data_IF_765889806477
#
_entry.id   IF_765889806477
#
_cell.length_a   1.000
_cell.length_b   1.000
_cell.length_c   1.000
_cell.angle_alpha   90.00
_cell.angle_beta   90.00
_cell.angle_gamma   90.00
#
_symmetry.space_group_name_H-M   'P 1'
#
loop_
_entity.id
_entity.type
_entity.pdbx_description
1 polymer ?
#
# COMPACT_ATOMS: atom_id res chain seq x y z
N UNK A 1 -17.28 -53.04 6.48
CA UNK A 1 -18.26 -51.74 6.30
C UNK A 1 -17.44 -50.78 7.44
N UNK A 2 -17.01 -49.67 6.93
CA UNK A 2 -16.61 -48.68 8.59
C UNK A 2 -18.05 -48.50 9.33
N UNK A 3 -18.06 -48.34 10.54
CA UNK A 3 -19.31 -47.99 11.49
C UNK A 3 -19.86 -46.77 11.31
N UNK A 4 -18.90 -45.97 10.74
CA UNK A 4 -19.89 -44.09 10.59
C UNK A 4 -18.82 -43.47 9.10
N UNK A 5 -19.58 -43.96 7.83
CA UNK A 5 -19.27 -43.64 6.45
C UNK A 5 -18.43 -41.95 6.50
N UNK A 6 -19.67 -41.60 7.16
CA UNK A 6 -19.26 -40.30 7.14
C UNK A 6 -18.12 -39.53 7.54
N UNK A 7 -17.52 -40.02 8.67
CA UNK A 7 -16.40 -40.13 9.61
C UNK A 7 -15.31 -39.98 9.10
N UNK A 8 -15.12 -41.08 7.55
CA UNK A 8 -14.35 -41.49 6.73
C UNK A 8 -14.08 -40.80 6.05
N UNK A 9 -15.07 -40.05 5.34
CA UNK A 9 -15.52 -39.34 4.24
C UNK A 9 -14.76 -37.82 4.28
N UNK A 10 -15.17 -37.09 5.70
CA UNK A 10 -14.68 -36.14 6.22
C UNK A 10 -12.88 -36.06 6.39
N UNK A 11 -12.58 -37.25 7.10
CA UNK A 11 -11.16 -37.70 7.31
C UNK A 11 -10.61 -37.85 6.26
N UNK A 12 -11.14 -37.89 4.77
CA UNK A 12 -10.33 -37.74 3.58
C UNK A 12 -10.64 -36.65 2.77
N UNK A 13 -11.42 -35.88 3.00
CA UNK A 13 -11.97 -34.49 2.27
C UNK A 13 -11.25 -33.53 3.07
N UNK A 14 -10.98 -33.48 4.37
CA UNK A 14 -10.20 -32.26 4.62
C UNK A 14 -8.67 -32.13 4.60
N UNK A 15 -7.61 -32.86 4.19
CA UNK A 15 -6.39 -32.38 4.01
C UNK A 15 -6.51 -32.45 2.35
N UNK A 16 -7.54 -32.97 1.67
CA UNK A 16 -7.86 -32.74 0.03
C UNK A 16 -7.85 -31.11 -0.19
N UNK A 17 -9.29 -30.78 0.56
CA UNK A 17 -9.56 -29.83 0.73
C UNK A 17 -8.62 -28.36 0.97
N UNK A 18 -7.38 -28.61 1.94
CA UNK A 18 -6.44 -27.74 1.99
C UNK A 18 -5.48 -27.84 1.00
N UNK A 19 -5.20 -28.82 0.35
CA UNK A 19 -4.54 -28.91 -0.61
C UNK A 19 -4.86 -28.02 -1.95
N UNK A 20 -5.96 -28.49 -2.05
CA UNK A 20 -7.07 -27.71 -3.49
C UNK A 20 -6.66 -25.81 -2.79
N UNK A 21 -7.35 -25.69 -2.18
CA UNK A 21 -7.38 -24.36 -1.40
C UNK A 21 -6.02 -23.55 -1.79
N UNK A 22 -4.84 -24.14 -1.11
CA UNK A 22 -3.50 -24.05 -1.86
C UNK A 22 -3.20 -23.61 -2.91
N UNK A 23 -3.51 -24.72 -3.97
CA UNK A 23 -3.20 -24.80 -5.13
C UNK A 23 -4.28 -23.12 -5.99
N UNK A 24 -5.09 -23.32 -5.42
CA UNK A 24 -6.21 -22.37 -5.71
C UNK A 24 -5.72 -20.59 -5.47
N UNK A 25 -5.45 -21.00 -4.24
CA UNK A 25 -4.58 -19.40 -3.77
C UNK A 25 -3.52 -19.10 -4.71
N UNK A 26 -2.78 -19.99 -5.02
CA UNK A 26 -1.21 -19.87 -5.77
C UNK A 26 -1.13 -19.64 -7.14
N UNK A 27 -2.58 -19.86 -7.30
CA UNK A 27 -2.97 -19.08 -9.38
C UNK A 27 -3.59 -18.60 -9.32
N UNK A 28 -4.82 -17.86 -8.19
CA UNK A 28 -5.27 -16.73 -7.97
C UNK A 28 -4.08 -15.48 -7.81
N UNK A 29 -3.10 -15.83 -7.04
CA UNK A 29 -1.56 -14.50 -6.57
C UNK A 29 -1.08 -15.02 -7.93
N UNK A 30 -1.06 -15.47 -8.74
CA UNK A 30 -0.24 -16.00 -9.90
C UNK A 30 -0.83 -14.82 -10.84
N UNK A 31 -2.32 -14.90 -11.19
CA UNK A 31 -3.40 -14.01 -12.00
C UNK A 31 -3.15 -12.54 -11.72
N UNK A 32 -3.46 -11.95 -10.46
CA UNK A 32 -3.38 -10.78 -9.79
C UNK A 32 -1.62 -10.27 -9.74
N UNK A 33 -0.60 -11.24 -9.55
CA UNK A 33 0.75 -10.79 -9.39
C UNK A 33 0.98 -9.94 -8.34
N UNK A 34 2.33 -8.94 -8.64
CA UNK A 34 2.00 -8.29 -7.32
C UNK A 34 1.52 -7.02 -6.94
N UNK A 35 0.18 -7.16 -7.65
CA UNK A 35 -0.65 -6.49 -7.21
C UNK A 35 -1.91 -6.68 -5.86
N UNK A 36 -1.51 -8.07 -5.54
CA UNK A 36 -2.31 -7.94 -3.85
C UNK A 36 -1.09 -8.58 -2.92
N UNK A 37 -1.64 -7.41 -1.64
CA UNK A 37 -0.75 -7.28 -0.94
C UNK A 37 -1.16 -8.82 0.30
N UNK A 38 -1.76 -10.22 -0.14
CA UNK A 38 -1.95 -10.95 0.23
C UNK A 38 -1.53 -12.03 0.47
N UNK A 39 -0.69 -13.04 1.68
CA UNK A 39 0.02 -14.05 1.88
C UNK A 39 -0.59 -14.93 1.36
N UNK A 40 0.39 -16.25 0.65
CA UNK A 40 -0.53 -17.27 0.12
C UNK A 40 -1.30 -17.74 1.74
N UNK A 41 -0.84 -17.75 2.51
CA UNK A 41 -1.78 -18.22 3.58
C UNK A 41 -3.01 -18.08 3.93
N UNK A 42 -3.31 -16.29 3.76
CA UNK A 42 -4.44 -15.69 3.82
C UNK A 42 -5.34 -16.24 2.64
N UNK A 43 -4.77 -15.90 1.28
CA UNK A 43 -5.73 -16.89 0.20
C UNK A 43 -5.76 -18.24 0.39
N UNK A 44 -5.39 -19.18 1.23
CA UNK A 44 -5.81 -20.54 1.10
C UNK A 44 -6.83 -20.47 2.50
N UNK A 45 -6.98 -20.02 3.29
CA UNK A 45 -8.01 -19.61 4.64
C UNK A 45 -9.47 -19.17 3.57
N UNK A 46 -9.18 -18.22 3.05
CA UNK A 46 -10.32 -17.50 1.85
C UNK A 46 -10.67 -18.70 1.13
N UNK A 47 -9.59 -19.02 0.52
CA UNK A 47 -10.42 -20.16 -0.40
C UNK A 47 -11.21 -21.41 0.62
N UNK A 48 -10.69 -21.98 1.70
CA UNK A 48 -11.17 -22.46 2.48
C UNK A 48 -12.31 -22.54 3.31
N UNK A 49 -12.58 -21.49 3.41
CA UNK A 49 -13.85 -20.64 3.96
C UNK A 49 -14.72 -20.79 2.17
N UNK A 50 -14.76 -20.54 1.37
CA UNK A 50 -15.68 -20.69 0.15
C UNK A 50 -15.44 -22.46 -0.20
N UNK A 51 -14.73 -23.18 0.47
CA UNK A 51 -15.50 -25.02 0.30
C UNK A 51 -16.61 -24.92 1.64
N UNK A 52 -16.42 -24.18 2.42
CA UNK A 52 -16.96 -24.55 3.56
C UNK A 52 -18.75 -24.17 3.16
N UNK A 53 -18.55 -22.44 2.37
CA UNK A 53 -19.97 -21.89 2.41
C UNK A 53 -20.39 -22.87 0.95
N UNK A 54 -19.98 -23.87 0.06
CA UNK A 54 -20.22 -24.13 -1.31
C UNK A 54 -20.73 -25.82 -0.34
N UNK A 55 -20.34 -26.55 0.43
CA UNK A 55 -20.90 -27.89 1.06
C UNK A 55 -22.06 -27.61 1.52
N UNK A 56 -22.04 -26.02 2.22
CA UNK A 56 -23.65 -25.44 3.29
C UNK A 56 -24.42 -24.90 2.05
N UNK A 57 -24.29 -25.04 1.31
CA UNK A 57 -25.36 -24.44 -0.14
C UNK A 57 -25.55 -25.54 -1.08
N UNK A 58 -24.83 -26.78 -1.20
CA UNK A 58 -24.83 -27.95 -1.62
C UNK A 58 -25.89 -28.41 -0.45
N UNK A 59 -25.55 -28.55 0.61
CA UNK A 59 -26.74 -29.08 1.38
C UNK A 59 -28.12 -29.01 1.93
N UNK A 60 -27.85 -26.95 1.62
CA UNK A 60 -29.52 -26.30 1.68
C UNK A 60 -30.55 -26.62 0.54
N UNK A 61 -29.88 -26.53 -0.75
CA UNK A 61 -30.11 -26.24 -2.20
C UNK A 61 -30.59 -27.98 -2.90
N UNK A 62 -29.92 -28.57 -2.56
CA UNK A 62 -29.80 -29.73 -3.53
C UNK A 62 -30.43 -30.99 -2.69
N UNK A 63 -31.36 -31.45 -2.46
CA UNK A 63 -31.72 -33.05 -2.05
C UNK A 63 -30.79 -34.23 -2.33
N UNK A 64 -30.24 -35.05 -1.10
CA UNK A 64 -29.82 -36.36 -1.51
C UNK A 64 -28.41 -36.01 -1.78
N UNK A 65 -27.42 -34.78 -1.38
CA UNK A 65 -26.79 -35.00 -2.13
C UNK A 65 -25.07 -35.91 -0.94
N UNK A 66 -24.45 -36.28 -1.69
CA UNK A 66 -23.26 -36.56 -0.85
C UNK A 66 -22.14 -36.34 -0.96
N UNK A 67 -21.43 -36.13 -0.30
CA UNK A 67 -19.80 -35.39 0.23
C UNK A 67 -19.09 -35.56 -1.74
N UNK A 68 -19.36 -36.59 -1.86
CA UNK A 68 -18.29 -37.14 -2.85
C UNK A 68 -19.48 -37.47 -4.93
N UNK A 69 -20.27 -36.69 -4.54
CA UNK A 69 -20.83 -36.13 -5.60
C UNK A 69 -20.72 -35.48 -6.59
N UNK A 70 -20.50 -34.81 -7.83
CA UNK A 70 -19.81 -34.48 -9.09
C UNK A 70 -20.56 -33.21 -8.94
N UNK A 71 -21.74 -33.14 -8.24
CA UNK A 71 -23.05 -31.48 -8.23
C UNK A 71 -21.73 -30.85 -6.59
N UNK A 72 -22.00 -31.62 -5.98
CA UNK A 72 -20.94 -31.15 -4.33
C UNK A 72 -19.73 -30.46 -4.88
N UNK A 73 -18.84 -31.38 -5.21
CA UNK A 73 -17.89 -31.51 -5.55
C UNK A 73 -17.19 -29.82 -6.78
N UNK A 74 -18.59 -29.80 -7.69
CA UNK A 74 -18.63 -28.80 -8.96
C UNK A 74 -18.82 -27.38 -7.69
N UNK A 75 -20.13 -27.64 -7.11
CA UNK A 75 -20.71 -26.18 -6.57
C UNK A 75 -19.66 -26.12 -5.28
N UNK A 76 -18.89 -26.47 -4.64
CA UNK A 76 -18.12 -26.48 -3.77
C UNK A 76 -16.82 -25.62 -4.31
N UNK A 77 -15.88 -26.43 -4.97
CA UNK A 77 -14.73 -25.82 -6.02
C UNK A 77 -15.12 -24.28 -6.19
N UNK A 78 -16.57 -24.28 -7.25
CA UNK A 78 -16.83 -22.84 -7.86
C UNK A 78 -17.23 -22.16 -6.77
N UNK A 79 -17.82 -21.96 -5.78
CA UNK A 79 -17.84 -20.94 -4.38
C UNK A 79 -16.81 -21.33 -3.74
N UNK A 80 -15.53 -21.94 -3.81
CA UNK A 80 -14.06 -21.43 -3.58
C UNK A 80 -13.70 -20.46 -4.62
N UNK A 81 -13.67 -21.04 -5.74
CA UNK A 81 -12.64 -20.20 -6.89
C UNK A 81 -13.73 -18.75 -6.73
N UNK A 82 -14.80 -18.21 -6.73
CA UNK A 82 -15.33 -17.41 -6.58
C UNK A 82 -15.43 -16.28 -5.57
N UNK A 83 -15.42 -17.09 -4.06
CA UNK A 83 -15.09 -15.96 -2.92
C UNK A 83 -13.65 -15.29 -2.92
N UNK A 84 -12.86 -16.86 -3.41
CA UNK A 84 -11.51 -15.95 -3.43
C UNK A 84 -10.92 -14.73 -4.79
N UNK A 85 -11.67 -15.16 -6.24
CA UNK A 85 -11.32 -14.32 -6.76
C UNK A 85 -12.32 -12.78 -6.36
N UNK A 86 -13.75 -12.71 -5.79
CA UNK A 86 -13.86 -11.92 -5.68
C UNK A 86 -13.09 -11.52 -4.63
N UNK A 87 -12.46 -11.49 -3.41
CA UNK A 87 -12.20 -11.07 -2.35
C UNK A 87 -10.43 -10.68 -3.12
N UNK A 88 -9.77 -11.38 -3.69
CA UNK A 88 -8.68 -10.79 -4.27
C UNK A 88 -8.92 -10.03 -5.22
N UNK A 89 -10.42 -9.62 -6.12
CA UNK A 89 -10.61 -8.70 -7.16
C UNK A 89 -10.91 -7.04 -5.91
N UNK A 90 -11.40 -7.14 -5.43
CA UNK A 90 -11.87 -5.92 -3.71
C UNK A 90 -10.68 -5.37 -3.56
N UNK A 91 -9.67 -6.54 -3.24
CA UNK A 91 -8.63 -5.94 -2.98
C UNK A 91 -7.33 -5.76 -3.38
N UNK A 92 -7.46 -6.02 -5.09
CA UNK A 92 -6.72 -5.58 -5.88
C UNK A 92 -7.14 -4.18 -6.16
N UNK A 93 -8.68 -3.82 -6.25
CA UNK A 93 -9.08 -2.57 -6.06
C UNK A 93 -8.99 -1.32 -5.74
N UNK A 94 -8.65 -2.39 -4.07
CA UNK A 94 -8.51 -0.84 -3.12
C UNK A 94 -7.18 -1.07 -3.24
N UNK A 95 -5.94 -1.66 -3.47
CA UNK A 95 -4.94 -2.01 -3.30
C UNK A 95 -4.42 -1.33 -4.70
N UNK A 96 -5.42 -1.34 -5.71
CA UNK A 96 -4.65 -0.48 -6.65
C UNK A 96 -4.32 1.27 -6.37
N UNK A 97 -2.96 0.77 -5.93
CA UNK A 97 -2.13 1.56 -5.44
C UNK A 97 -2.89 2.73 -6.54
N UNK A 98 -2.11 4.30 -6.48
CA UNK A 98 -2.49 5.16 -7.48
C UNK A 98 -1.16 5.25 -8.37
N UNK A 99 -1.48 4.11 -9.76
CA UNK A 99 -0.44 3.53 -10.46
C UNK A 99 -1.32 3.59 -11.68
N UNK A 100 -2.37 4.14 -11.36
CA UNK A 100 -2.94 4.98 -12.89
C UNK A 100 -3.65 5.78 -12.17
N UNK A 101 -3.69 6.52 -11.16
CA UNK A 101 -4.28 7.79 -10.85
C UNK A 101 -3.60 8.78 -12.13
N UNK A 102 -4.13 8.77 -12.97
CA UNK A 102 -4.14 9.74 -13.87
C UNK A 102 -3.60 11.09 -13.57
N UNK A 103 -2.06 11.49 -13.22
CA UNK A 103 -1.35 12.56 -12.99
C UNK A 103 -1.57 13.58 -13.62
N UNK A 104 -1.90 13.57 -14.80
CA UNK A 104 -2.50 14.22 -15.58
C UNK A 104 -3.87 15.19 -14.62
N UNK A 105 -4.90 13.89 -14.48
CA UNK A 105 -6.21 14.62 -13.71
C UNK A 105 -5.95 14.98 -11.97
N UNK A 106 -5.02 14.35 -11.10
CA UNK A 106 -4.20 14.60 -10.34
C UNK A 106 -4.05 16.40 -10.38
N UNK A 107 -3.05 16.40 -11.43
CA UNK A 107 -2.70 17.65 -11.25
C UNK A 107 -4.18 19.02 -12.02
N UNK A 108 -4.57 18.50 -12.51
CA UNK A 108 -5.51 18.89 -13.02
C UNK A 108 -7.04 19.76 -11.43
N UNK A 109 -7.01 18.56 -10.60
CA UNK A 109 -7.58 18.67 -9.22
C UNK A 109 -7.14 19.67 -8.37
N UNK A 110 -6.06 19.33 -8.51
CA UNK A 110 -5.52 20.69 -7.63
C UNK A 110 -4.79 19.82 -6.04
N UNK A 111 -3.85 20.95 -5.38
CA UNK A 111 -3.79 20.50 -4.51
C UNK A 111 -4.77 20.20 -3.20
N UNK A 112 -4.68 19.06 -2.39
CA UNK A 112 -5.48 18.50 -1.20
C UNK A 112 -5.17 17.83 0.04
N UNK A 113 -5.84 17.26 0.90
CA UNK A 113 -5.88 16.46 1.87
C UNK A 113 -4.25 15.34 1.46
N UNK A 114 -4.70 14.75 0.35
CA UNK A 114 -4.00 13.58 -0.37
C UNK A 114 -3.05 14.05 -1.36
N UNK A 115 -2.85 15.34 -1.67
CA UNK A 115 -2.20 15.78 -2.98
C UNK A 115 -1.17 16.52 -2.39
N UNK A 116 -0.30 16.86 -3.18
CA UNK A 116 0.98 18.04 -2.69
C UNK A 116 2.12 18.19 -3.76
N UNK A 117 1.74 19.46 -3.81
CA UNK A 117 3.03 20.03 -5.37
C UNK A 117 3.95 20.38 -4.74
N UNK A 118 4.99 19.90 -5.51
CA UNK A 118 6.29 21.06 -5.17
C UNK A 118 7.18 20.78 -6.75
N UNK A 119 7.53 22.14 -7.08
CA UNK A 119 8.15 22.28 -7.91
C UNK A 119 9.18 21.90 -8.05
N UNK A 120 10.33 21.71 -7.55
CA UNK A 120 11.42 21.22 -6.91
C UNK A 120 11.78 20.64 -5.80
N UNK A 121 12.28 19.45 -5.94
CA UNK A 121 12.82 18.67 -4.70
C UNK A 121 14.22 19.32 -3.99
N UNK A 122 15.24 19.94 -4.44
CA UNK A 122 16.47 20.35 -4.08
C UNK A 122 16.60 21.34 -4.40
N UNK A 123 16.35 22.08 -5.73
CA UNK A 123 16.57 23.03 -5.95
C UNK A 123 15.76 24.32 -5.54
N UNK A 124 16.17 25.50 -5.08
CA UNK A 124 15.69 26.47 -4.45
C UNK A 124 15.70 27.43 -5.82
N UNK A 125 14.04 27.69 -6.24
CA UNK A 125 14.09 28.59 -7.40
C UNK A 125 14.66 30.01 -6.83
N UNK A 126 14.09 30.46 -6.02
CA UNK A 126 14.37 31.74 -5.69
C UNK A 126 15.75 32.72 -5.51
N UNK A 127 16.55 31.26 -4.96
CA UNK A 127 18.14 31.35 -4.59
C UNK A 127 18.39 30.80 -5.88
N UNK A 128 18.42 30.89 -6.38
CA UNK A 128 19.20 29.48 -7.88
C UNK A 128 20.22 28.88 -7.08
N UNK A 129 20.20 27.62 -6.26
CA UNK A 129 20.91 27.28 -5.62
C UNK A 129 20.49 25.73 -5.23
N UNK A 130 21.30 24.59 -4.89
CA UNK A 130 21.06 23.93 -4.22
C UNK A 130 20.41 24.22 -2.73
N UNK A 131 19.57 23.38 -1.45
CA UNK A 131 19.22 24.16 -0.80
C UNK A 131 18.58 23.00 0.23
N UNK A 132 19.14 22.38 0.85
CA UNK A 132 18.90 21.22 2.10
C UNK A 132 17.13 21.49 2.93
N UNK A 133 16.79 22.84 3.15
CA UNK A 133 15.45 23.23 3.06
C UNK A 133 14.36 22.78 2.10
N UNK A 134 14.80 22.46 1.08
CA UNK A 134 13.43 22.03 -0.42
C UNK A 134 13.94 20.59 0.04
N UNK A 135 14.94 19.87 0.89
CA UNK A 135 14.65 18.50 0.61
C UNK A 135 14.50 18.19 1.88
N UNK A 136 14.51 18.71 2.66
CA UNK A 136 13.64 18.71 4.38
C UNK A 136 12.43 19.38 3.96
N UNK A 137 11.56 19.72 3.27
CA UNK A 137 10.31 20.20 2.71
C UNK A 137 9.61 18.77 1.97
N UNK A 138 10.48 17.98 1.20
CA UNK A 138 10.08 16.91 0.97
C UNK A 138 9.75 15.85 1.35
N UNK A 139 11.04 15.71 2.68
CA UNK A 139 11.16 14.70 3.95
C UNK A 139 9.25 15.02 5.13
N UNK A 140 9.59 15.96 5.30
CA UNK A 140 8.38 16.47 6.27
C UNK A 140 6.84 16.24 5.34
N UNK A 141 6.34 16.44 4.13
CA UNK A 141 5.31 15.91 3.01
C UNK A 141 5.28 14.54 3.28
N UNK A 142 6.20 14.04 2.95
CA UNK A 142 6.11 12.28 3.16
C UNK A 142 6.08 11.54 4.71
N UNK A 143 6.69 12.39 5.42
CA UNK A 143 6.12 11.77 6.80
C UNK A 143 4.62 12.24 6.96
N UNK A 144 4.35 13.02 6.30
CA UNK A 144 2.75 14.15 6.94
C UNK A 144 1.80 12.22 6.50
N UNK A 145 2.43 12.46 4.48
CA UNK A 145 1.02 11.26 4.49
C UNK A 145 1.11 10.00 5.10
N UNK A 146 2.57 9.66 5.36
CA UNK A 146 2.65 8.11 5.79
C UNK A 146 2.01 7.96 7.12
N UNK A 147 1.97 9.30 8.06
CA UNK A 147 1.43 9.72 9.51
C UNK A 147 0.17 9.87 9.37
N UNK A 148 -0.58 9.92 7.98
CA UNK A 148 -1.97 10.66 7.91
C UNK A 148 -2.69 9.23 6.67
N UNK A 149 -3.89 9.39 6.31
CA UNK A 149 -4.59 8.74 5.10
C UNK A 149 -3.34 8.39 4.07
N UNK A 150 -2.54 8.47 3.80
CA UNK A 150 -2.04 8.15 3.00
C UNK A 150 -1.87 9.51 1.92
N UNK A 151 -1.08 9.83 0.52
CA UNK A 151 -1.03 10.67 0.08
C UNK A 151 0.02 10.54 -1.68
N UNK A 152 0.20 11.46 -2.46
CA UNK A 152 0.53 11.75 -3.01
C UNK A 152 1.48 12.84 -3.53
N UNK A 153 2.88 13.00 -3.55
CA UNK A 153 3.52 13.89 -3.81
C UNK A 153 3.89 14.23 -5.13
N UNK A 154 4.19 14.33 -5.94
CA UNK A 154 4.27 15.44 -7.13
C UNK A 154 5.17 16.62 -7.42
N UNK A 155 6.44 15.70 -7.49
CA UNK A 155 7.63 16.68 -7.67
C UNK A 155 7.78 17.17 -9.39
N UNK A 156 8.09 17.66 -9.64
CA UNK A 156 8.37 19.13 -10.87
C UNK A 156 7.06 19.29 -11.11
N UNK A 157 6.09 19.93 -10.30
CA UNK A 157 4.61 20.69 -10.83
C UNK A 157 4.97 21.56 -9.65
N UNK A 158 4.14 22.93 -10.78
CA UNK A 158 3.88 24.02 -9.66
C UNK A 158 2.36 24.20 -8.89
N UNK A 159 2.55 25.11 -7.95
CA UNK A 159 1.22 25.08 -7.06
C UNK A 159 -0.43 25.55 -7.95
N UNK A 160 -0.33 25.81 -9.20
CA UNK A 160 -1.30 25.70 -10.46
C UNK A 160 -1.53 24.29 -11.10
N UNK A 161 -0.98 22.85 -10.78
CA UNK A 161 -0.91 22.19 -11.61
C UNK A 161 0.06 21.78 -12.81
N UNK A 162 0.11 22.80 -13.11
CA UNK A 162 1.74 22.55 -14.58
C UNK A 162 2.43 21.77 -14.21
N UNK A 163 2.91 20.69 -14.96
CA UNK A 163 4.00 19.93 -15.40
C UNK A 163 5.56 20.88 -15.63
N UNK A 164 6.30 21.41 -14.57
CA UNK A 164 7.52 22.26 -14.66
C UNK A 164 8.74 21.10 -15.61
N UNK A 165 8.73 20.26 -14.82
CA UNK A 165 9.77 18.83 -14.98
C UNK A 165 11.01 18.85 -13.95
N UNK A 166 11.56 18.19 -13.91
CA UNK A 166 12.71 17.77 -13.31
C UNK A 166 14.19 18.32 -13.44
N UNK A 167 14.33 18.99 -14.76
CA UNK A 167 15.39 19.37 -15.12
C UNK A 167 16.43 20.08 -13.87
N UNK A 168 15.88 21.10 -13.73
CA UNK A 168 16.86 21.72 -11.85
C UNK A 168 16.88 20.75 -11.15
N UNK A 169 16.51 19.99 -10.75
CA UNK A 169 16.84 18.69 -9.60
C UNK A 169 18.21 17.89 -10.33
N UNK A 170 17.86 17.62 -11.63
CA UNK A 170 18.83 16.53 -12.31
C UNK A 170 19.73 16.75 -12.32
N UNK A 171 19.92 18.34 -12.97
CA UNK A 171 20.91 19.50 -12.80
C UNK A 171 22.13 19.27 -11.62
N UNK A 172 21.40 18.82 -10.48
CA UNK A 172 22.12 19.18 -8.98
C UNK A 172 23.03 17.89 -8.65
N UNK A 173 22.41 17.07 -9.56
CA UNK A 173 23.50 15.17 -9.77
C UNK A 173 24.77 15.12 -10.73
N UNK A 174 25.37 14.63 -10.20
CA UNK A 174 26.60 14.41 -11.52
C UNK A 174 26.35 14.01 -12.48
N UNK A 175 25.07 13.34 -12.84
CA UNK A 175 24.90 12.61 -14.18
C UNK A 175 23.45 13.02 -14.11
N UNK A 176 22.54 13.76 -14.63
CA UNK A 176 21.14 13.81 -14.33
C UNK A 176 20.33 12.88 -15.38
N UNK A 177 19.69 11.82 -14.71
CA UNK A 177 19.16 10.83 -14.97
C UNK A 177 18.16 10.76 -13.79
N UNK A 178 16.97 10.13 -14.09
CA UNK A 178 15.86 9.70 -13.35
C UNK A 178 16.13 8.70 -12.27
N UNK A 179 16.96 7.19 -12.46
CA UNK A 179 17.29 6.41 -11.87
C UNK A 179 18.36 7.10 -10.59
N UNK A 180 19.19 7.61 -10.91
CA UNK A 180 20.16 8.39 -10.09
C UNK A 180 19.08 9.64 -9.20
N UNK A 181 18.14 9.95 -9.72
CA UNK A 181 17.15 10.78 -8.32
C UNK A 181 16.45 10.02 -7.65
N UNK A 182 16.28 9.09 -7.96
CA UNK A 182 15.49 8.26 -7.27
C UNK A 182 16.42 7.61 -6.47
N UNK A 183 17.49 7.09 -6.29
CA UNK A 183 18.32 6.53 -5.75
C UNK A 183 18.68 7.59 -4.51
N UNK A 184 19.11 9.16 -4.85
CA UNK A 184 19.14 10.13 -4.03
C UNK A 184 18.03 10.29 -3.16
N UNK A 185 17.23 10.11 -3.73
CA UNK A 185 15.64 10.70 -2.90
C UNK A 185 15.55 9.31 -2.18
N UNK A 186 15.28 8.43 -2.06
CA UNK A 186 15.41 7.22 -1.02
C UNK A 186 16.53 7.09 -0.22
N UNK A 187 18.08 7.34 -0.62
CA UNK A 187 18.85 7.64 0.44
C UNK A 187 18.36 8.70 1.71
N UNK A 188 18.50 10.00 0.98
CA UNK A 188 18.08 10.88 1.75
C UNK A 188 16.30 10.71 2.49
N UNK A 189 15.62 10.19 2.40
CA UNK A 189 14.42 9.52 2.95
C UNK A 189 14.56 8.44 4.13
N UNK A 190 16.07 7.91 3.37
CA UNK A 190 16.31 6.52 4.72
C UNK A 190 16.88 7.41 5.53
N UNK A 191 17.65 8.59 5.66
CA UNK A 191 18.41 9.36 6.44
C UNK A 191 17.15 9.78 7.23
N UNK A 192 16.27 10.28 6.76
CA UNK A 192 15.51 11.41 7.27
C UNK A 192 14.38 10.95 8.36
N UNK A 193 14.07 10.02 7.78
CA UNK A 193 12.94 8.88 8.03
C UNK A 193 13.22 7.28 8.93
N UNK A 194 14.44 6.86 8.53
CA UNK A 194 14.97 5.31 8.85
C UNK A 194 14.62 4.93 7.59
N UNK A 195 15.25 3.55 7.57
CA UNK A 195 15.57 2.29 6.63
C UNK A 195 14.07 1.63 6.33
N UNK A 196 13.54 1.57 7.31
CA UNK A 196 11.85 0.68 7.29
C UNK A 196 10.65 1.89 6.94
N UNK A 197 10.64 3.32 7.10
CA UNK A 197 9.94 3.85 6.42
C UNK A 197 9.86 4.36 5.04
N UNK A 198 11.27 4.77 4.58
CA UNK A 198 11.57 5.21 3.76
C UNK A 198 11.46 4.02 2.42
N UNK A 199 11.03 2.55 2.84
CA UNK A 199 10.69 1.45 1.59
C UNK A 199 9.09 1.63 1.40
N UNK A 200 8.51 2.05 2.38
CA UNK A 200 7.05 1.89 2.03
C UNK A 200 6.57 3.07 0.58
N UNK A 201 7.34 4.48 0.20
CA UNK A 201 6.60 4.89 -1.07
C UNK A 201 7.32 4.43 -1.83
N UNK A 202 6.18 4.51 -2.96
CA UNK A 202 6.52 4.49 -4.39
C UNK A 202 7.18 5.48 -5.12
N UNK A 203 7.90 5.45 -5.70
CA UNK A 203 8.80 6.37 -6.74
C UNK A 203 8.21 6.11 -8.52
N UNK A 204 7.90 6.93 -8.49
CA UNK A 204 7.64 6.66 -10.42
C UNK A 204 7.92 8.21 -11.13
N UNK A 205 8.23 8.26 -12.45
CA UNK A 205 8.32 8.79 -13.14
C UNK A 205 7.32 8.91 -14.21
N UNK A 206 6.95 10.02 -14.57
CA UNK A 206 5.69 10.07 -15.38
C UNK A 206 5.64 11.04 -16.55
N UNK A 207 5.55 11.21 -17.58
CA UNK A 207 5.11 12.63 -18.66
C UNK A 207 3.85 12.64 -19.02
N UNK A 208 3.04 13.54 -18.27
CA UNK A 208 1.75 14.18 -18.20
C UNK A 208 0.67 14.37 -19.81
N UNK A 209 1.58 14.32 -20.90
CA UNK A 209 0.92 14.09 -21.86
C UNK A 209 2.07 14.10 -22.90
N UNK A 210 2.11 13.01 -24.09
CA UNK A 210 3.57 12.71 -25.31
C UNK A 210 4.02 14.60 -25.52
N UNK A 211 5.27 14.15 -24.93
CA UNK A 211 5.84 15.64 -25.24
C UNK A 211 6.04 16.90 -24.03
N UNK A 212 5.62 16.34 -22.60
CA UNK A 212 5.70 17.22 -21.64
C UNK A 212 6.83 16.84 -20.99
N UNK A 213 7.06 17.48 -19.93
CA UNK A 213 7.95 17.54 -18.99
C UNK A 213 7.73 16.54 -18.13
N UNK A 214 8.58 15.87 -17.24
CA UNK A 214 9.01 14.27 -16.47
C UNK A 214 8.54 15.33 -15.24
N UNK A 215 7.34 14.24 -14.68
CA UNK A 215 7.47 14.57 -12.81
C UNK A 215 7.66 13.57 -12.21
N UNK A 216 8.22 13.98 -11.19
CA UNK A 216 8.35 12.55 -10.14
C UNK A 216 7.30 12.59 -9.16
N UNK A 217 6.54 11.35 -9.33
CA UNK A 217 5.21 10.97 -8.59
C UNK A 217 5.73 9.85 -7.17
N UNK A 218 5.10 10.84 -6.12
CA UNK A 218 5.97 9.69 -4.92
C UNK A 218 4.64 9.27 -4.11
N UNK A 219 4.23 8.08 -4.48
CA UNK A 219 2.69 7.57 -3.58
C UNK A 219 2.87 7.01 -2.14
N UNK A 220 2.69 7.63 -1.04
CA UNK A 220 2.61 7.29 0.57
C UNK A 220 1.16 6.53 0.78
N UNK A 221 1.58 5.53 1.19
CA UNK A 221 0.71 4.56 1.37
C UNK A 221 0.57 4.74 3.35
N UNK A 222 -0.85 4.69 3.94
CA UNK A 222 -0.95 5.10 5.48
C UNK A 222 0.66 4.00 5.95
N UNK A 223 1.45 4.53 6.45
CA UNK A 223 1.97 3.61 7.23
C UNK A 223 1.62 2.53 8.57
N UNK A 224 1.98 1.60 8.92
CA UNK A 224 1.39 0.56 10.11
C UNK A 224 1.83 1.26 11.54
N UNK A 225 2.81 2.26 11.51
CA UNK A 225 3.35 2.94 12.51
C UNK A 225 3.95 4.01 12.40
N UNK A 226 3.72 4.71 13.58
CA UNK A 226 4.30 6.33 13.60
C UNK A 226 5.51 6.75 12.83
N UNK A 227 5.89 7.41 11.50
CA UNK A 227 7.09 7.73 11.03
C UNK A 227 7.79 9.31 11.92
N UNK A 228 8.69 9.19 12.56
CA UNK A 228 9.31 10.38 13.12
C UNK A 228 10.29 11.10 11.90
N UNK A 229 10.58 12.14 12.14
CA UNK A 229 11.13 12.99 11.33
C UNK A 229 12.54 13.19 11.59
N UNK A 230 13.64 12.90 11.56
CA UNK A 230 15.00 13.16 12.29
C UNK A 230 15.83 14.36 12.29
N UNK A 231 15.13 15.56 13.69
CA UNK A 231 15.60 16.83 13.13
C UNK A 231 16.59 17.38 13.10
N UNK A 232 17.06 18.34 12.51
CA UNK A 232 18.23 18.95 12.10
C UNK A 232 18.89 19.85 12.83
N UNK A 233 19.45 19.26 13.61
CA UNK A 233 20.31 19.78 14.69
C UNK A 233 21.39 19.07 15.81
N UNK A 234 21.72 17.72 15.66
CA UNK A 234 22.51 17.09 15.92
C UNK A 234 22.37 16.63 17.54
N UNK A 235 21.32 17.13 17.81
CA UNK A 235 19.96 16.39 19.21
C UNK A 235 19.42 15.41 18.63
N UNK A 236 19.04 14.50 19.09
CA UNK A 236 18.05 13.07 18.92
C UNK A 236 16.47 13.81 18.51
N UNK A 237 16.00 14.90 18.35
CA UNK A 237 15.06 15.22 18.42
C UNK A 237 14.24 14.85 17.23
N UNK A 238 13.15 14.08 17.45
CA UNK A 238 12.61 13.46 16.43
C UNK A 238 10.94 14.01 16.36
N UNK A 239 10.45 14.71 15.32
CA UNK A 239 9.35 15.44 14.64
C UNK A 239 8.15 14.13 14.19
N UNK A 240 7.06 14.43 14.79
CA UNK A 240 6.09 13.85 14.37
C UNK A 240 5.05 14.80 13.39
N UNK A 241 5.17 14.20 12.00
CA UNK A 241 4.07 15.50 11.34
C UNK A 241 2.93 14.90 10.61
N UNK A 242 2.03 15.33 10.25
CA UNK A 242 0.87 15.30 9.91
C UNK A 242 0.04 15.89 8.87
N UNK A 243 -0.90 15.38 8.31
CA UNK A 243 -1.62 16.03 7.38
C UNK A 243 -2.77 16.68 8.05
N UNK A 244 -3.15 17.58 8.09
CA UNK A 244 -4.68 18.70 8.54
C UNK A 244 -4.89 19.46 7.76
N UNK A 245 -6.00 18.96 6.89
CA UNK A 245 -6.40 19.31 5.62
C UNK A 245 -5.47 19.74 4.37
N UNK A 246 -4.75 20.74 3.54
CA UNK A 246 -4.00 20.95 2.56
C UNK A 246 -2.48 21.34 3.52
N UNK A 247 -2.36 20.87 4.45
CA UNK A 247 -1.20 21.97 5.38
C UNK A 247 -0.80 20.31 6.21
N UNK A 248 0.76 20.39 6.15
CA UNK A 248 1.19 19.74 6.82
C UNK A 248 1.98 20.57 8.32
N UNK A 249 1.61 19.56 9.32
CA UNK A 249 1.85 20.32 10.53
C UNK A 249 2.95 19.16 11.56
N UNK A 250 3.98 19.67 12.66
CA UNK A 250 4.90 18.89 13.59
C UNK A 250 3.57 19.30 14.89
N UNK A 251 3.11 17.62 15.23
CA UNK A 251 2.94 17.74 16.71
C UNK A 251 3.54 18.09 17.73
N UNK A 252 3.63 18.47 18.51
CA UNK A 252 4.60 18.93 19.80
C UNK A 252 4.24 17.12 20.56
N UNK A 253 5.09 16.66 21.19
CA UNK A 253 5.29 16.34 21.87
C UNK A 253 3.76 14.97 22.77
N UNK A 254 3.41 15.78 23.48
CA UNK A 254 2.14 15.65 24.01
C UNK A 254 1.14 15.60 22.80
N UNK A 255 0.70 16.03 21.64
CA UNK A 255 -0.26 15.88 20.26
C UNK A 255 0.42 14.82 19.83
N UNK A 256 1.43 14.72 19.93
CA UNK A 256 1.55 13.29 18.82
C UNK A 256 1.99 11.79 19.65
N UNK A 257 2.23 12.16 21.43
CA UNK A 257 1.59 10.82 21.83
C UNK A 257 -0.43 10.43 21.88
N UNK A 258 -0.65 11.87 22.20
CA UNK A 258 -2.11 11.25 21.95
C UNK A 258 -2.90 10.80 20.66
N UNK A 259 -2.61 11.30 19.60
CA UNK A 259 -2.23 11.11 18.10
C UNK A 259 -1.53 9.62 17.67
N UNK A 260 -0.93 8.73 18.29
CA UNK A 260 -0.07 7.71 18.06
C UNK A 260 -0.86 6.62 18.54
N UNK A 261 -2.18 6.70 20.11
CA UNK A 261 -2.58 6.06 20.66
C UNK A 261 -3.63 5.92 19.70
N UNK A 262 -4.23 7.12 19.66
CA UNK A 262 -6.01 7.00 18.87
C UNK A 262 -5.69 6.48 17.54
N UNK A 263 -4.65 6.71 16.91
CA UNK A 263 -4.47 6.57 14.89
C UNK A 263 -4.36 4.86 15.15
N UNK A 264 -2.93 4.78 15.39
CA UNK A 264 -2.32 3.10 15.72
C UNK A 264 -3.07 2.10 16.90
N UNK A 265 -3.94 2.10 17.20
CA UNK A 265 -4.63 1.13 18.32
C UNK A 265 -4.08 -0.52 18.27
N UNK A 266 -4.11 -1.19 19.00
CA UNK A 266 -3.45 -2.03 19.37
C UNK A 266 -4.87 -2.95 19.17
N UNK A 267 -4.88 -3.51 18.07
CA UNK A 267 -6.53 -4.53 17.55
C UNK A 267 -6.23 -6.05 18.94
N UNK A 268 -7.24 -6.82 18.86
CA UNK A 268 -7.01 -7.99 19.91
C UNK A 268 -6.12 -9.00 19.77
N UNK A 269 -6.29 -9.01 17.73
CA UNK A 269 -5.13 -10.07 17.50
C UNK A 269 -3.87 -9.40 17.82
N UNK A 270 -2.84 -8.22 17.54
CA UNK A 270 -1.98 -7.50 17.67
C UNK A 270 -1.30 -7.37 19.23
N UNK A 271 -2.37 -7.64 20.41
CA UNK A 271 -2.03 -7.66 21.96
C UNK A 271 -1.82 -9.50 21.71
N UNK A 272 -2.42 -10.04 21.58
CA UNK A 272 -2.03 -11.92 21.40
C UNK A 272 -1.19 -12.29 20.82
N UNK A 273 -0.52 -11.53 19.45
CA UNK A 273 0.14 -11.94 18.50
C UNK A 273 1.45 -11.33 18.77
N UNK A 274 1.32 -9.91 19.16
CA UNK A 274 2.61 -9.20 19.53
C UNK A 274 3.37 -8.29 18.34
N UNK A 275 2.57 -8.42 17.50
CA UNK A 275 2.40 -8.42 15.98
C UNK A 275 1.33 -7.03 15.54
N UNK A 276 2.24 -5.70 15.22
CA UNK A 276 1.17 -4.32 14.66
C UNK A 276 0.07 -5.34 13.61
N UNK A 277 -0.84 -4.85 13.49
CA UNK A 277 -1.70 -4.80 12.77
C UNK A 277 -1.65 -4.39 11.16
N UNK A 278 -1.32 -5.37 10.11
CA UNK A 278 -0.86 -5.38 9.21
C UNK A 278 -2.00 -4.33 8.07
#
# INVERSE_FOLDING_TARGET
>A
MPQSPLLVDFAVALPISVGIAYLLARLILAIFGRRLSLSVTAMTLISLLGFSVGIFLAGMFLYGQRLWMPTTLLLTFGTSLGLSFLVASIVALTQRGVGDADISALLRAGESERAEFKETARWNVRESKKDARMELAIAKTIAAFLNSRGGVLVIGANDAGQAVGLDRDLATLRTPDHDRFELWLRDMLSTALGRNAAALPRIRFVSVAPGDAVVCAVECPPSPKPVFLAGSGGGATTELWIRVGNSTRALPVDEALEYVQRHWRPTLASVLTGRPAG
#
